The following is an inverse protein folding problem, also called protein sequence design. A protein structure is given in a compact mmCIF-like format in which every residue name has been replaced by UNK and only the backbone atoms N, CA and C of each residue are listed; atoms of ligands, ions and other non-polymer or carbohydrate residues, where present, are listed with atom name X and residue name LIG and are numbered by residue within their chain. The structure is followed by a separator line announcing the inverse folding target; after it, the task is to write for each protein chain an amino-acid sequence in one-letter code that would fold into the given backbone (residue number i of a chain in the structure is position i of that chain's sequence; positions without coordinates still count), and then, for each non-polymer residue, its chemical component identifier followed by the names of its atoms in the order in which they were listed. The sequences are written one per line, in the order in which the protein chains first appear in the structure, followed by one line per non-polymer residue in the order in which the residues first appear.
data_IF_963657938602
#
_entry.id   IF_963657938602
#
_cell.length_a   1.000
_cell.length_b   1.000
_cell.length_c   1.000
_cell.angle_alpha   90.00
_cell.angle_beta   90.00
_cell.angle_gamma   90.00
#
_symmetry.space_group_name_H-M   'P 1'
#
loop_
_entity.id
_entity.type
_entity.pdbx_description
1 polymer ?
#
# COMPACT_ATOMS: atom_id res chain seq x y z
N UNK A 1 -8.22 -44.20 -1.88
CA UNK A 1 -8.82 -43.65 -0.71
C UNK A 1 -7.55 -44.10 0.05
N UNK A 2 -6.97 -43.71 1.18
CA UNK A 2 -5.70 -43.96 2.26
C UNK A 2 -6.52 -44.02 3.04
N UNK A 3 -5.95 -44.79 4.09
CA UNK A 3 -5.18 -46.41 3.65
C UNK A 3 -5.71 -46.92 3.17
N UNK A 4 -4.67 -48.09 1.97
CA UNK A 4 -5.67 -48.79 1.09
C UNK A 4 -4.84 -49.46 0.84
N UNK A 5 -5.52 -51.11 0.32
CA UNK A 5 -4.99 -52.88 -0.14
C UNK A 5 -4.50 -52.35 -1.29
N UNK A 6 -4.17 -51.62 -2.07
CA UNK A 6 -3.75 -51.34 -3.92
C UNK A 6 -2.36 -50.87 -3.83
N UNK A 7 -1.98 -51.16 -3.09
CA UNK A 7 -0.24 -49.95 -3.24
C UNK A 7 -0.68 -48.98 -4.11
N UNK A 8 -1.60 -48.04 -3.64
CA UNK A 8 -1.61 -46.53 -4.04
C UNK A 8 -0.50 -45.76 -3.54
N UNK A 9 -0.09 -44.18 -3.25
CA UNK A 9 0.63 -43.23 -2.72
C UNK A 9 0.16 -43.76 -1.36
N UNK A 10 1.37 -43.60 -0.53
CA UNK A 10 2.35 -43.75 1.20
C UNK A 10 2.81 -42.32 1.32
N UNK A 11 2.34 -41.38 2.45
CA UNK A 11 3.26 -40.81 3.04
C UNK A 11 4.63 -41.17 3.01
N UNK A 12 5.87 -40.32 3.08
CA UNK A 12 6.50 -40.08 3.18
C UNK A 12 7.24 -39.15 4.15
N UNK A 13 8.09 -40.00 5.51
CA UNK A 13 8.22 -39.31 6.30
C UNK A 13 9.45 -38.41 6.34
N UNK A 14 10.05 -38.76 5.55
CA UNK A 14 11.21 -37.96 5.27
C UNK A 14 10.93 -36.74 4.64
N UNK A 15 9.53 -36.22 4.08
CA UNK A 15 9.37 -35.00 3.34
C UNK A 15 9.07 -33.92 4.71
N UNK A 16 8.85 -34.54 6.00
CA UNK A 16 8.64 -33.97 7.05
C UNK A 16 9.21 -32.47 6.98
N UNK A 17 7.90 -31.12 7.04
CA UNK A 17 8.67 -30.10 7.66
C UNK A 17 9.19 -29.91 8.84
N UNK A 18 10.18 -29.08 9.58
CA UNK A 18 10.54 -28.71 10.51
C UNK A 18 9.32 -28.46 12.19
N UNK A 19 9.23 -28.15 13.16
CA UNK A 19 8.68 -27.84 13.83
C UNK A 19 8.35 -26.25 13.70
N UNK A 20 6.99 -25.08 13.36
CA UNK A 20 7.63 -23.67 13.79
C UNK A 20 7.19 -23.64 15.19
N UNK A 21 7.75 -23.06 16.05
CA UNK A 21 7.37 -22.56 17.02
C UNK A 21 6.75 -21.16 17.72
N UNK A 22 5.33 -21.11 17.69
CA UNK A 22 4.84 -20.36 17.92
C UNK A 22 4.30 -19.42 19.42
N UNK A 23 3.93 -18.23 19.37
CA UNK A 23 4.17 -17.54 20.98
C UNK A 23 3.32 -16.90 21.17
N UNK A 24 2.10 -16.96 22.50
CA UNK A 24 0.70 -16.02 22.38
C UNK A 24 -0.43 -16.69 21.97
N UNK A 25 -1.56 -16.24 22.20
CA UNK A 25 -2.62 -16.75 21.45
C UNK A 25 -3.68 -16.56 20.39
N UNK A 26 -4.11 -17.63 20.04
CA UNK A 26 -5.22 -17.46 18.97
C UNK A 26 -5.87 -16.28 18.90
N UNK A 27 -5.64 -15.25 18.27
CA UNK A 27 -6.49 -14.26 18.07
C UNK A 27 -6.96 -13.71 17.11
N UNK A 28 -7.52 -12.40 16.89
CA UNK A 28 -7.67 -11.52 15.23
C UNK A 28 -6.45 -10.38 16.18
N UNK A 29 -5.16 -10.03 15.86
CA UNK A 29 -3.98 -9.42 15.71
C UNK A 29 -4.55 -7.63 14.92
N UNK A 30 -4.52 -7.14 15.39
CA UNK A 30 -4.37 -5.65 14.48
C UNK A 30 -3.11 -5.14 13.95
N UNK A 31 -3.14 -5.59 12.50
CA UNK A 31 -1.68 -5.65 11.81
C UNK A 31 -1.13 -3.91 12.12
N UNK A 32 -2.10 -3.21 12.28
CA UNK A 32 -1.00 -1.90 11.85
C UNK A 32 -0.37 -1.33 13.31
N UNK A 33 -0.60 -1.83 14.73
CA UNK A 33 -0.20 -1.42 15.69
C UNK A 33 1.33 -2.14 15.22
N UNK A 34 1.95 -0.82 15.21
CA UNK A 34 3.40 -0.89 15.70
C UNK A 34 4.18 -1.45 13.80
N UNK A 35 3.13 -1.12 12.97
CA UNK A 35 3.28 -1.07 11.55
C UNK A 35 3.60 -0.03 11.02
N UNK A 36 4.87 0.36 9.95
CA UNK A 36 5.01 1.58 9.09
C UNK A 36 5.29 1.61 8.15
N UNK A 37 4.31 2.45 7.38
CA UNK A 37 3.85 2.10 6.01
C UNK A 37 4.38 3.55 4.95
N UNK A 38 5.14 4.19 5.80
CA UNK A 38 6.08 5.00 4.95
C UNK A 38 7.27 5.07 5.30
N UNK A 39 8.34 4.39 5.93
CA UNK A 39 9.64 4.83 5.64
C UNK A 39 10.26 3.60 4.37
N UNK A 40 9.60 2.92 3.97
CA UNK A 40 10.32 1.89 2.80
C UNK A 40 10.11 2.39 1.27
N UNK A 41 9.01 3.32 1.36
CA UNK A 41 8.17 3.77 0.21
C UNK A 41 9.15 5.41 0.23
N UNK A 42 9.49 5.90 1.38
CA UNK A 42 10.52 7.07 1.37
C UNK A 42 11.86 6.69 1.02
N UNK A 43 12.21 5.26 1.28
CA UNK A 43 13.69 4.98 0.73
C UNK A 43 13.82 5.23 -0.43
N UNK A 44 12.64 4.34 -0.84
CA UNK A 44 12.76 4.13 -2.58
C UNK A 44 12.70 5.60 -2.80
N UNK A 45 12.02 6.67 -2.90
CA UNK A 45 11.78 7.91 -3.23
C UNK A 45 12.75 8.82 -3.24
N UNK A 46 13.73 8.63 -2.26
CA UNK A 46 15.06 9.08 -2.30
C UNK A 46 16.09 8.20 -3.24
N UNK A 47 15.94 7.32 -3.82
CA UNK A 47 16.98 6.44 -4.76
C UNK A 47 17.17 7.28 -6.31
N UNK A 48 15.41 7.73 -6.38
CA UNK A 48 15.26 8.39 -7.23
C UNK A 48 15.78 9.36 -7.93
N UNK A 49 16.29 9.35 -9.67
CA UNK A 49 17.31 10.56 -10.09
C UNK A 49 15.74 11.79 -10.23
N UNK A 50 15.61 12.80 -10.52
CA UNK A 50 15.05 13.61 -11.42
C UNK A 50 14.08 13.23 -11.98
N UNK A 51 14.26 12.54 -13.43
CA UNK A 51 13.89 11.85 -14.54
C UNK A 51 12.51 10.53 -14.16
N UNK A 52 13.37 10.03 -13.32
CA UNK A 52 12.62 8.58 -12.44
C UNK A 52 11.70 9.21 -11.50
N UNK A 53 11.61 10.47 -10.87
CA UNK A 53 10.62 11.30 -10.00
C UNK A 53 9.46 11.83 -10.83
N UNK A 54 9.92 12.20 -11.97
CA UNK A 54 8.89 13.16 -12.88
C UNK A 54 7.83 11.35 -13.56
N UNK A 55 8.77 10.57 -13.64
CA UNK A 55 8.03 9.58 -14.73
C UNK A 55 7.23 9.06 -13.57
N UNK A 56 7.32 8.89 -12.35
CA UNK A 56 6.55 8.38 -11.29
C UNK A 56 5.19 9.18 -11.30
N UNK A 57 5.73 10.77 -11.16
CA UNK A 57 4.24 11.81 -10.83
C UNK A 57 3.40 11.89 -12.05
N UNK A 58 3.97 11.48 -13.26
CA UNK A 58 3.08 11.54 -14.78
C UNK A 58 2.11 10.62 -14.27
N UNK A 59 3.23 9.17 -14.36
CA UNK A 59 2.51 7.78 -13.79
C UNK A 59 1.05 7.64 -13.28
N UNK A 60 1.46 8.26 -11.88
CA UNK A 60 0.29 8.50 -11.08
C UNK A 60 -0.68 9.38 -11.43
N UNK A 61 -0.52 10.06 -11.85
CA UNK A 61 -1.70 11.47 -12.39
C UNK A 61 -2.16 10.61 -13.47
N UNK A 62 -1.65 9.88 -14.76
CA UNK A 62 -2.40 9.49 -15.40
C UNK A 62 -3.39 8.44 -14.87
N UNK A 63 -3.08 7.97 -13.93
CA UNK A 63 -3.76 6.68 -13.26
C UNK A 63 -5.11 6.92 -12.67
N UNK A 64 -4.66 8.61 -12.29
CA UNK A 64 -6.00 8.96 -11.12
C UNK A 64 -7.10 9.50 -11.62
N UNK A 65 -6.92 9.75 -13.12
CA UNK A 65 -8.15 10.16 -14.02
C UNK A 65 -8.89 9.76 -13.69
N UNK A 66 -9.94 11.03 -13.68
CA UNK A 66 -11.75 10.60 -13.00
C UNK A 66 -11.99 9.99 -11.56
N UNK A 67 -10.88 10.03 -10.74
CA UNK A 67 -11.10 9.94 -9.63
C UNK A 67 -11.84 10.95 -8.78
N UNK A 68 -12.53 10.73 -7.50
CA UNK A 68 -13.31 11.99 -6.83
C UNK A 68 -12.23 12.79 -5.84
N UNK A 69 -12.00 13.80 -5.89
CA UNK A 69 -11.43 15.13 -5.51
C UNK A 69 -11.16 14.75 -4.38
N UNK A 70 -12.13 14.01 -3.27
CA UNK A 70 -11.92 13.70 -1.59
C UNK A 70 -10.84 12.84 -1.56
N UNK A 71 -10.63 11.75 -2.53
CA UNK A 71 -9.80 10.20 -2.31
C UNK A 71 -9.11 11.05 -3.09
N UNK A 72 -8.57 11.81 -4.28
CA UNK A 72 -7.06 12.21 -4.58
C UNK A 72 -6.45 13.07 -3.55
N UNK A 73 -6.83 14.11 -2.86
CA UNK A 73 -6.41 14.02 -1.48
C UNK A 73 -6.00 13.33 -0.24
N UNK A 74 -6.62 12.52 -0.13
CA UNK A 74 -6.33 11.63 1.15
C UNK A 74 -5.00 10.98 0.52
N UNK A 75 -5.18 10.39 -0.83
CA UNK A 75 -4.14 10.09 -1.37
C UNK A 75 -2.62 10.82 -1.72
N UNK A 76 -3.07 12.15 -1.71
CA UNK A 76 -2.10 13.04 -1.28
C UNK A 76 -1.64 13.13 -0.06
N UNK A 77 -2.26 12.67 0.70
CA UNK A 77 -2.12 12.85 2.33
C UNK A 77 -1.12 11.96 2.27
N UNK A 78 -1.54 10.63 2.07
CA UNK A 78 -0.52 9.71 2.02
C UNK A 78 0.90 9.83 1.34
N UNK A 79 1.19 10.26 0.51
CA UNK A 79 2.47 10.77 -0.42
C UNK A 79 3.20 11.66 0.11
N UNK A 80 2.36 12.56 0.67
CA UNK A 80 3.13 13.83 1.74
C UNK A 80 4.01 12.90 3.20
N UNK A 81 2.93 11.80 3.58
CA UNK A 81 3.57 11.40 4.57
C UNK A 81 5.02 10.20 4.34
N UNK A 82 4.87 10.25 2.52
CA UNK A 82 6.26 9.45 2.30
C UNK A 82 7.45 10.22 2.42
N UNK A 83 6.95 11.83 1.20
CA UNK A 83 8.15 12.84 1.44
C UNK A 83 6.79 13.79 0.80
N UNK A 84 7.40 15.18 1.24
CA UNK A 84 6.70 16.34 0.59
C UNK A 84 6.74 16.52 -0.65
N UNK A 85 7.84 16.54 -1.46
CA UNK A 85 8.22 16.73 -2.65
C UNK A 85 7.40 15.52 -3.67
N UNK A 86 7.43 14.08 -3.12
CA UNK A 86 6.81 13.11 -3.64
C UNK A 86 4.78 13.90 -3.98
N UNK A 87 4.24 14.11 -2.61
CA UNK A 87 2.98 14.66 -2.38
C UNK A 87 2.78 16.16 -3.79
N UNK A 88 3.82 16.99 -3.60
CA UNK A 88 4.01 18.46 -4.31
C UNK A 88 4.31 17.79 -6.02
N UNK A 89 5.28 16.75 -6.38
CA UNK A 89 5.05 16.27 -7.57
C UNK A 89 4.25 15.80 -8.17
N UNK A 90 3.40 14.76 -7.73
CA UNK A 90 1.84 13.80 -7.60
C UNK A 90 1.02 15.18 -8.20
N UNK A 91 0.55 16.14 -7.10
CA UNK A 91 -0.30 17.34 -7.49
C UNK A 91 0.13 18.17 -8.24
N UNK A 92 0.90 18.78 -8.89
CA UNK A 92 1.47 19.29 -10.07
C UNK A 92 1.09 18.46 -11.40
N UNK A 93 1.42 17.21 -11.43
CA UNK A 93 1.31 16.50 -12.07
C UNK A 93 -0.08 15.97 -13.13
N UNK A 94 -0.91 16.24 -11.47
CA UNK A 94 -2.48 16.21 -11.35
C UNK A 94 -2.92 17.24 -12.14
N UNK A 95 -2.67 18.32 -11.71
CA UNK A 95 -2.81 20.11 -12.12
C UNK A 95 -2.57 20.25 -14.06
N UNK A 96 -1.71 18.76 -14.46
CA UNK A 96 -0.65 19.82 -15.86
C UNK A 96 -1.66 18.51 -16.43
N UNK A 97 -2.13 17.58 -15.90
CA UNK A 97 -3.04 16.59 -17.02
C UNK A 97 -3.63 16.86 -17.15
N UNK A 98 -5.18 16.89 -15.85
CA UNK A 98 -6.37 17.11 -15.56
C UNK A 98 -7.18 18.15 -15.06
N UNK A 99 -6.09 19.30 -15.06
CA UNK A 99 -6.84 20.45 -14.64
C UNK A 99 -6.91 20.42 -13.05
N UNK A 100 -6.63 19.36 -11.89
CA UNK A 100 -7.27 19.23 -11.00
C UNK A 100 -6.55 20.63 -9.98
N UNK A 101 -7.70 20.77 -9.62
CA UNK A 101 -7.22 22.17 -8.30
C UNK A 101 -8.01 21.56 -6.76
N UNK A 102 -7.20 22.15 -5.99
CA UNK A 102 -7.96 21.35 -4.67
C UNK A 102 -9.15 21.81 -4.39
N UNK A 103 -10.10 21.19 -4.04
CA UNK A 103 -11.83 21.54 -3.91
C UNK A 103 -11.09 22.33 -2.33
N UNK A 104 -12.00 23.43 -2.13
CA UNK A 104 -11.97 24.33 -0.70
C UNK A 104 -12.98 23.00 -0.07
N UNK A 105 -14.01 21.97 -0.52
CA UNK A 105 -14.63 21.61 0.30
C UNK A 105 -13.92 21.27 1.61
N UNK A 106 -14.01 21.21 2.56
CA UNK A 106 -13.82 20.83 4.09
C UNK A 106 -14.47 19.47 4.25
N UNK A 107 -13.15 18.48 4.67
CA UNK A 107 -13.34 16.98 4.75
C UNK A 107 -14.22 16.98 5.85
N UNK A 108 -15.30 16.89 6.08
CA UNK A 108 -16.44 17.12 7.33
C UNK A 108 -15.76 16.04 8.09
N UNK A 109 -15.18 15.96 9.26
CA UNK A 109 -14.89 15.18 10.20
C UNK A 109 -15.01 13.98 10.48
N UNK A 110 -16.46 13.39 9.66
CA UNK A 110 -16.78 11.83 9.46
C UNK A 110 -16.18 10.62 8.85
N UNK A 111 -14.91 10.85 8.63
CA UNK A 111 -14.02 10.06 7.66
C UNK A 111 -12.97 9.31 9.55
N UNK A 112 -13.06 9.77 10.68
CA UNK A 112 -12.37 9.73 11.83
C UNK A 112 -12.99 8.22 12.51
N UNK A 113 -14.12 7.33 12.01
CA UNK A 113 -14.90 6.49 12.60
C UNK A 113 -15.14 5.19 12.42
N UNK A 114 -14.06 4.56 11.41
CA UNK A 114 -13.70 3.64 10.85
C UNK A 114 -12.20 3.15 10.68
N UNK A 115 -11.62 3.03 11.59
CA UNK A 115 -10.35 2.48 11.83
C UNK A 115 -10.48 1.76 13.45
#
# INVERSE_FOLDING_TARGET
YEPNSFNGPVEQPAAKEPPLRISGDAARYDHRVGNDDYSQPRALFNLFDDGQKQRLFSNIAAAMAGVPGFIVERQLGHFKLVHPDYEAGVRKALKDAHGYEANTIALSEEATAAE
#
